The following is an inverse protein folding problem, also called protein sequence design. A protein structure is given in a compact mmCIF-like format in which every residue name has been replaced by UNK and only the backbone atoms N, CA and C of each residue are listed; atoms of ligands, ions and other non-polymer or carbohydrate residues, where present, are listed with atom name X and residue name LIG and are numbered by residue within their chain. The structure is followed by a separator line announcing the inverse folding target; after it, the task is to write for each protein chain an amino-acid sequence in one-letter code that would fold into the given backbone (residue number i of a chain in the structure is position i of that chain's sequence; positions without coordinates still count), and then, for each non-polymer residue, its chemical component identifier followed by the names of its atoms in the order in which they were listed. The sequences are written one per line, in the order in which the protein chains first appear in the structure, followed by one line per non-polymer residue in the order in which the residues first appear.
data_IF_260263982676
#
_entry.id   IF_260263982676
#
_cell.length_a   1.000
_cell.length_b   1.000
_cell.length_c   1.000
_cell.angle_alpha   90.00
_cell.angle_beta   90.00
_cell.angle_gamma   90.00
#
_symmetry.space_group_name_H-M   'P 1'
#
loop_
_entity.id
_entity.type
_entity.pdbx_description
1 polymer ?
#
# COMPACT_ATOMS: atom_id res chain seq x y z
N UNK A 1 -12.92 13.02 2.35
CA UNK A 1 -12.57 11.54 2.63
C UNK A 1 -13.94 11.72 3.75
N UNK A 2 -14.47 10.75 3.79
CA UNK A 2 -16.37 10.90 4.33
C UNK A 2 -16.05 10.02 5.76
N UNK A 3 -16.80 10.88 6.85
CA UNK A 3 -16.59 10.83 8.29
C UNK A 3 -16.72 9.08 8.56
N UNK A 4 -17.42 8.67 7.59
CA UNK A 4 -17.21 7.09 7.85
C UNK A 4 -16.25 6.13 7.39
N UNK A 5 -15.23 6.77 6.83
CA UNK A 5 -14.14 6.09 5.94
C UNK A 5 -13.11 6.59 6.80
N UNK A 6 -13.02 7.59 7.82
CA UNK A 6 -12.07 8.18 8.82
C UNK A 6 -12.30 7.21 10.05
N UNK A 7 -13.29 6.69 10.44
CA UNK A 7 -13.48 5.70 11.55
C UNK A 7 -13.40 4.94 11.50
N UNK A 8 -13.80 3.84 10.26
CA UNK A 8 -13.12 3.12 9.75
C UNK A 8 -11.58 2.58 9.54
N UNK A 9 -10.87 3.31 9.19
CA UNK A 9 -9.52 3.84 9.37
C UNK A 9 -8.51 4.09 10.38
N UNK A 10 -9.54 4.83 11.52
CA UNK A 10 -9.04 4.89 13.10
C UNK A 10 -9.08 3.55 13.47
N UNK A 11 -10.60 2.31 13.62
CA UNK A 11 -10.44 0.98 14.05
C UNK A 11 -9.61 0.42 13.65
N UNK A 12 -9.34 -0.16 12.29
CA UNK A 12 -8.55 -0.62 11.46
C UNK A 12 -6.84 -0.22 11.79
N UNK A 13 -6.26 1.02 12.08
CA UNK A 13 -4.77 0.86 12.80
C UNK A 13 -4.73 1.20 13.73
N UNK A 14 -6.21 0.86 14.71
CA UNK A 14 -5.86 1.43 16.22
C UNK A 14 -5.46 2.45 16.80
N UNK A 15 -5.69 3.95 15.75
CA UNK A 15 -5.02 5.03 15.77
C UNK A 15 -6.14 6.27 16.56
N UNK A 16 -5.89 7.20 17.07
CA UNK A 16 -6.89 7.96 16.69
C UNK A 16 -7.06 9.09 15.59
N UNK A 17 -8.28 9.96 15.70
CA UNK A 17 -8.48 10.90 14.42
C UNK A 17 -6.94 11.59 14.24
N UNK A 18 -6.36 12.31 15.00
CA UNK A 18 -5.18 13.03 15.26
C UNK A 18 -3.70 12.19 14.28
N UNK A 19 -4.00 11.14 14.72
CA UNK A 19 -2.28 10.43 14.48
C UNK A 19 -2.79 9.47 12.87
N UNK A 20 -4.10 9.62 12.18
CA UNK A 20 -4.50 9.09 11.34
C UNK A 20 -3.70 9.09 10.21
N UNK A 21 -3.84 10.79 9.96
CA UNK A 21 -2.77 11.03 8.68
C UNK A 21 -1.31 10.63 8.82
N UNK A 22 -0.63 10.55 9.77
CA UNK A 22 0.87 9.92 10.59
C UNK A 22 0.90 8.20 9.87
N UNK A 23 -0.51 7.78 10.89
CA UNK A 23 -0.12 6.51 10.46
C UNK A 23 -0.58 6.02 8.94
N UNK A 24 -1.58 6.23 8.08
CA UNK A 24 -1.47 6.08 6.80
C UNK A 24 -0.46 6.39 6.22
N UNK A 25 0.29 7.29 6.32
CA UNK A 25 1.53 7.86 5.44
C UNK A 25 2.85 6.78 5.71
N UNK A 26 2.67 6.48 7.21
CA UNK A 26 3.51 5.26 7.40
C UNK A 26 3.37 3.57 6.81
N UNK A 27 1.77 3.51 6.55
CA UNK A 27 1.88 2.69 5.71
C UNK A 27 1.64 2.76 4.44
N UNK A 28 1.83 3.49 3.56
CA UNK A 28 1.91 3.81 2.32
C UNK A 28 3.27 3.59 2.03
N UNK A 29 4.50 4.41 2.74
CA UNK A 29 5.80 3.49 2.91
C UNK A 29 6.05 2.68 3.13
N UNK A 30 5.19 1.46 4.05
CA UNK A 30 5.40 0.82 4.43
C UNK A 30 5.25 -0.52 2.71
N UNK A 31 4.03 -0.42 2.07
CA UNK A 31 3.84 -0.89 0.88
C UNK A 31 4.26 -0.72 -0.58
N UNK A 32 5.28 0.26 -0.45
CA UNK A 32 6.17 0.84 -1.12
C UNK A 32 7.58 0.23 -0.97
N UNK A 33 7.44 -0.23 -0.05
CA UNK A 33 9.10 -0.63 0.56
C UNK A 33 8.54 -2.38 -0.04
N UNK A 34 7.69 -2.75 0.76
CA UNK A 34 6.83 -4.00 0.20
C UNK A 34 7.23 -4.42 -1.44
N UNK A 35 6.48 -3.08 -2.28
CA UNK A 35 6.40 -3.06 -3.60
C UNK A 35 7.85 -3.55 -4.42
N UNK A 36 9.01 -2.68 -3.96
CA UNK A 36 10.61 -2.91 -4.01
C UNK A 36 11.11 -3.88 -4.02
N UNK A 37 10.56 -4.77 -2.97
CA UNK A 37 11.13 -5.79 -2.48
C UNK A 37 10.93 -6.86 -3.52
N UNK A 38 9.66 -7.13 -3.38
CA UNK A 38 8.71 -7.91 -4.71
C UNK A 38 9.13 -7.69 -5.86
N UNK A 39 9.50 -6.47 -6.05
CA UNK A 39 9.90 -6.11 -7.37
C UNK A 39 11.32 -7.02 -8.00
N UNK A 40 12.43 -6.45 -6.91
CA UNK A 40 13.50 -7.53 -6.81
C UNK A 40 13.94 -8.64 -6.53
N UNK A 41 13.02 -9.50 -5.97
CA UNK A 41 13.16 -10.31 -5.95
C UNK A 41 12.49 -11.07 -7.25
N UNK A 42 11.29 -10.70 -7.79
CA UNK A 42 10.84 -11.16 -9.31
C UNK A 42 12.12 -10.80 -10.50
N UNK A 43 12.98 -9.58 -10.16
CA UNK A 43 13.75 -9.42 -10.98
C UNK A 43 14.89 -10.72 -10.88
N UNK A 44 15.86 -10.76 -9.71
CA UNK A 44 15.99 -12.26 -9.01
C UNK A 44 15.51 -13.53 -9.72
N UNK A 45 13.94 -13.48 -9.52
CA UNK A 45 13.17 -15.22 -10.05
C UNK A 45 13.33 -14.68 -11.55
N UNK A 46 13.10 -13.97 -12.31
CA UNK A 46 13.39 -13.90 -14.08
C UNK A 46 14.53 -14.04 -14.45
N UNK A 47 15.60 -14.78 -13.85
CA UNK A 47 16.72 -15.18 -14.39
C UNK A 47 16.98 -16.52 -13.67
N UNK A 48 15.76 -17.42 -13.42
CA UNK A 48 15.72 -18.62 -13.00
C UNK A 48 14.65 -19.69 -13.88
N UNK A 49 14.42 -21.03 -13.16
CA UNK A 49 13.68 -21.39 -14.68
C UNK A 49 12.64 -21.69 -14.48
N UNK A 50 11.81 -20.87 -13.70
CA UNK A 50 10.01 -21.10 -13.50
C UNK A 50 9.30 -19.88 -13.90
N UNK A 51 8.46 -20.11 -14.87
CA UNK A 51 7.49 -19.08 -15.28
C UNK A 51 6.35 -18.91 -14.74
N UNK A 52 5.87 -19.78 -14.10
CA UNK A 52 4.83 -19.82 -13.33
C UNK A 52 4.56 -18.24 -11.97
N UNK A 53 5.83 -18.87 -11.41
CA UNK A 53 6.21 -18.09 -10.27
C UNK A 53 7.05 -16.53 -10.43
N UNK A 54 7.03 -16.04 -11.99
CA UNK A 54 6.92 -15.04 -12.21
C UNK A 54 5.90 -14.03 -13.02
N UNK A 55 4.75 -15.03 -13.75
CA UNK A 55 3.75 -14.37 -13.20
C UNK A 55 3.03 -14.17 -12.56
N UNK A 56 3.21 -15.03 -11.00
CA UNK A 56 2.76 -14.71 -9.89
C UNK A 56 3.03 -13.73 -8.98
N UNK A 57 4.18 -13.42 -8.90
CA UNK A 57 5.50 -12.14 -8.73
C UNK A 57 4.68 -11.17 -9.56
N UNK A 58 4.52 -11.22 -10.54
CA UNK A 58 3.75 -9.44 -11.56
C UNK A 58 2.72 -9.22 -11.35
N UNK A 59 1.95 -10.59 -11.00
CA UNK A 59 0.26 -9.78 -10.44
C UNK A 59 0.51 -9.57 -8.89
N UNK A 60 0.85 -9.42 -8.00
CA UNK A 60 1.61 -9.47 -6.84
C UNK A 60 1.90 -8.17 -7.03
N UNK A 61 2.96 -7.73 -7.55
CA UNK A 61 3.84 -6.17 -7.85
C UNK A 61 2.40 -5.51 -8.05
N UNK A 62 1.94 -5.95 -9.09
CA UNK A 62 0.82 -4.88 -9.48
C UNK A 62 -0.34 -4.64 -8.66
N UNK A 63 -1.11 -5.90 -7.57
CA UNK A 63 -1.77 -5.10 -6.53
C UNK A 63 -1.10 -4.63 -5.43
N UNK A 64 0.11 -4.60 -5.37
CA UNK A 64 0.53 -3.67 -4.05
C UNK A 64 0.68 -2.55 -4.87
N UNK A 65 0.95 -2.25 -6.05
CA UNK A 65 1.14 -0.56 -6.81
C UNK A 65 -0.11 0.06 -7.03
N UNK A 66 -1.51 -0.78 -6.59
CA UNK A 66 -2.41 -0.11 -6.98
C UNK A 66 -2.85 0.26 -5.11
N UNK A 67 -3.02 -0.38 -4.58
CA UNK A 67 -2.95 -0.75 -2.77
C UNK A 67 -2.25 0.89 -2.53
N UNK A 68 -1.23 0.68 -3.06
CA UNK A 68 0.25 2.09 -2.72
C UNK A 68 -0.51 3.33 -3.36
N UNK A 69 -1.46 3.51 -4.90
CA UNK A 69 -2.05 4.42 -4.70
C UNK A 69 -3.51 4.99 -4.19
N UNK A 70 -4.14 3.52 -3.92
CA UNK A 70 -5.40 4.23 -2.96
C UNK A 70 -5.14 4.41 -1.78
N UNK A 71 -4.20 3.83 -1.10
CA UNK A 71 -3.90 4.85 0.09
C UNK A 71 -3.24 5.96 0.20
N UNK A 72 -2.50 6.65 -0.67
CA UNK A 72 -2.41 8.07 -1.33
C UNK A 72 -3.11 8.56 -1.36
N UNK A 73 -3.99 8.25 -2.16
CA UNK A 73 -5.27 9.20 -2.93
C UNK A 73 -5.96 9.51 -1.08
N UNK A 74 -6.32 8.26 -0.71
CA UNK A 74 -6.92 8.40 0.86
C UNK A 74 -6.45 9.64 1.78
N UNK A 75 -5.19 9.60 1.77
CA UNK A 75 -4.26 10.32 2.87
C UNK A 75 -4.44 11.86 2.19
N UNK A 76 -4.48 11.91 0.67
CA UNK A 76 -4.35 13.22 0.03
C UNK A 76 -6.22 13.97 0.36
N UNK A 77 -6.86 12.85 0.01
CA UNK A 77 -8.26 13.41 0.50
C UNK A 77 -8.95 13.77 2.47
N UNK A 78 -8.00 12.63 2.90
CA UNK A 78 -7.91 13.30 4.26
C UNK A 78 -7.36 14.36 4.53
N UNK A 79 -6.48 14.98 4.26
CA UNK A 79 -5.66 16.36 4.32
C UNK A 79 -6.06 17.59 3.54
N UNK A 80 -7.33 17.14 3.08
CA UNK A 80 -7.98 18.45 2.12
C UNK A 80 -9.41 18.73 2.78
N UNK A 81 -9.67 17.51 3.89
CA UNK A 81 -10.56 17.63 4.46
C UNK A 81 -10.70 17.94 6.04
N UNK A 82 -9.04 17.85 6.36
CA UNK A 82 -8.68 18.68 7.73
C UNK A 82 -8.67 20.03 7.61
#
# INVERSE_FOLDING_TARGET
MRAVDTVAWTETLGVGRKELPWALRNKARQIAEVHDDVTRLRATLAAGPDEELVIMLSAASRSLAEAGVRVSETLSDLNRSA
#
